data_IF_934630329024
#
_entry.id   IF_934630329024
#
_cell.length_a   1.000
_cell.length_b   1.000
_cell.length_c   1.000
_cell.angle_alpha   90.00
_cell.angle_beta   90.00
_cell.angle_gamma   90.00
#
_symmetry.space_group_name_H-M   'P 1'
#
loop_
_entity.id
_entity.type
_entity.pdbx_description
1 polymer ?
#
# COMPACT_ATOMS: atom_id res chain seq x y z
N UNK A 1 19.53 -2.84 -1.74
CA UNK A 1 19.75 -1.72 -3.01
C UNK A 1 21.07 -1.93 -3.87
N UNK A 2 20.91 -1.69 -4.89
CA UNK A 2 22.46 -1.53 -5.98
C UNK A 2 22.38 0.03 -6.34
N UNK A 3 23.83 0.61 -6.23
CA UNK A 3 23.55 1.76 -6.97
C UNK A 3 24.10 1.80 -8.64
N UNK A 4 24.12 1.05 -9.16
CA UNK A 4 24.71 0.57 -10.71
C UNK A 4 24.28 -1.42 -11.06
N UNK A 5 24.71 -1.34 -12.40
CA UNK A 5 24.72 -2.76 -12.72
C UNK A 5 25.97 -3.31 -12.05
N UNK A 6 27.55 -2.85 -11.28
CA UNK A 6 28.43 -3.35 -11.02
C UNK A 6 28.44 -3.93 -9.64
N UNK A 7 27.78 -2.88 -8.77
CA UNK A 7 27.08 -3.32 -7.35
C UNK A 7 26.06 -3.73 -7.29
N UNK A 8 25.18 -3.70 -8.28
CA UNK A 8 24.25 -5.10 -8.43
C UNK A 8 24.99 -6.52 -9.06
N UNK A 9 25.70 -6.79 -10.02
CA UNK A 9 26.31 -8.26 -9.86
C UNK A 9 26.85 -8.66 -8.64
N UNK A 10 27.74 -7.45 -7.77
CA UNK A 10 28.67 -7.53 -6.60
C UNK A 10 27.48 -8.22 -5.64
N UNK A 11 26.44 -7.65 -5.33
CA UNK A 11 25.49 -7.57 -4.57
C UNK A 11 24.57 -9.45 -4.50
N UNK A 12 24.47 -9.67 -5.68
CA UNK A 12 24.05 -10.52 -6.55
C UNK A 12 24.51 -12.14 -6.53
N UNK A 13 26.32 -11.91 -6.19
CA UNK A 13 27.28 -13.07 -5.96
C UNK A 13 27.35 -13.26 -4.92
N UNK A 14 27.31 -12.05 -3.87
CA UNK A 14 26.61 -12.12 -2.50
C UNK A 14 25.82 -12.87 -2.00
N UNK A 15 24.90 -12.68 -2.09
CA UNK A 15 23.44 -13.39 -1.87
C UNK A 15 23.31 -15.09 -1.95
N UNK A 16 24.55 -15.35 -3.73
CA UNK A 16 24.21 -16.53 -4.17
C UNK A 16 25.26 -17.40 -3.36
N UNK A 17 26.21 -16.90 -3.00
CA UNK A 17 27.32 -17.68 -1.90
C UNK A 17 26.98 -17.86 -0.60
N UNK A 18 26.41 -16.72 -0.19
CA UNK A 18 25.18 -17.06 0.98
C UNK A 18 24.55 -18.29 1.52
N UNK A 19 24.04 -18.63 0.16
CA UNK A 19 23.01 -19.11 -0.35
C UNK A 19 21.26 -18.61 0.25
N UNK A 20 21.21 -17.69 -0.01
CA UNK A 20 20.27 -16.32 0.45
C UNK A 20 18.91 -16.62 -0.85
N UNK A 21 20.10 -16.92 -1.92
CA UNK A 21 19.21 -16.60 -3.54
C UNK A 21 19.95 -17.69 -4.28
N UNK A 22 19.46 -18.55 -5.12
CA UNK A 22 19.97 -19.34 -6.21
C UNK A 22 20.47 -18.42 -7.43
N UNK A 23 20.94 -18.91 -8.35
CA UNK A 23 21.77 -18.83 -9.27
C UNK A 23 20.48 -18.42 -10.46
N UNK A 24 19.98 -19.42 -10.68
CA UNK A 24 18.74 -19.42 -11.49
C UNK A 24 17.36 -18.75 -10.96
N UNK A 25 17.31 -17.64 -9.80
CA UNK A 25 15.94 -17.07 -9.07
C UNK A 25 16.18 -15.94 -10.07
N UNK A 26 14.70 -15.74 -10.83
CA UNK A 26 14.65 -14.52 -11.83
C UNK A 26 14.42 -13.29 -10.40
N UNK A 27 15.00 -12.26 -9.68
CA UNK A 27 14.77 -10.89 -9.37
C UNK A 27 13.97 -10.32 -10.18
N UNK A 28 13.26 -9.25 -9.62
CA UNK A 28 12.73 -8.47 -9.86
C UNK A 28 13.46 -6.98 -9.45
N UNK A 29 13.80 -6.19 -10.18
CA UNK A 29 14.56 -4.96 -10.27
C UNK A 29 13.83 -4.06 -10.22
N UNK A 30 13.77 -2.82 -9.34
CA UNK A 30 12.89 -1.66 -9.75
C UNK A 30 13.66 -0.28 -9.05
N UNK A 31 13.60 0.75 -9.46
CA UNK A 31 13.75 1.70 -9.11
C UNK A 31 13.45 2.23 -7.82
N UNK A 32 14.50 2.39 -7.36
CA UNK A 32 14.09 3.37 -5.86
C UNK A 32 13.70 4.58 -6.31
N UNK A 33 12.21 4.80 -5.75
CA UNK A 33 11.45 5.62 -5.55
C UNK A 33 11.77 6.48 -4.34
N UNK A 34 11.86 7.66 -3.59
CA UNK A 34 12.18 8.29 -2.58
C UNK A 34 11.06 9.42 -2.77
N UNK A 35 10.58 9.28 -1.26
CA UNK A 35 9.39 10.34 -1.21
C UNK A 35 8.84 9.63 0.58
N UNK A 36 7.48 10.18 0.47
CA UNK A 36 6.64 9.82 2.08
C UNK A 36 6.01 8.56 1.42
N UNK A 37 6.37 7.60 2.28
CA UNK A 37 5.09 6.53 2.57
C UNK A 37 3.94 6.30 2.51
N UNK A 38 2.94 6.24 1.66
CA UNK A 38 1.65 6.25 1.95
C UNK A 38 1.20 4.88 1.23
N UNK A 39 0.23 4.69 2.09
CA UNK A 39 -0.77 3.19 1.97
C UNK A 39 -1.78 3.63 1.61
N UNK A 40 -1.90 3.87 0.36
CA UNK A 40 -3.88 4.35 0.26
C UNK A 40 -4.43 3.03 0.14
N UNK A 41 -5.86 3.07 0.99
CA UNK A 41 -6.87 2.07 1.19
C UNK A 41 -8.02 2.34 0.75
N UNK A 42 -8.97 1.37 -0.10
CA UNK A 42 -9.60 1.40 -0.57
C UNK A 42 -10.86 0.41 -0.55
N UNK A 43 -11.57 0.52 -0.59
CA UNK A 43 -12.80 -0.71 -0.71
C UNK A 43 -13.41 -0.26 -2.02
N UNK A 44 -13.80 -1.96 -2.89
CA UNK A 44 -14.57 -1.79 -4.14
C UNK A 44 -15.82 -2.59 -3.95
N UNK A 45 -16.98 -1.97 -4.37
CA UNK A 45 -18.14 -2.86 -3.98
C UNK A 45 -18.90 -3.41 -5.42
N UNK A 46 -19.04 -4.33 -5.79
CA UNK A 46 -19.39 -4.82 -6.96
C UNK A 46 -20.90 -4.95 -6.68
N UNK A 47 -21.72 -4.77 -5.52
CA UNK A 47 -23.18 -4.29 -5.82
C UNK A 47 -23.58 -3.50 -5.52
N UNK A 48 -22.68 -2.15 -5.69
CA UNK A 48 -23.25 -0.92 -5.97
C UNK A 48 -22.24 -0.45 -7.37
N UNK A 49 -21.12 -0.65 -7.76
CA UNK A 49 -19.49 -0.73 -8.52
C UNK A 49 -19.42 0.64 -8.64
N UNK A 50 -19.11 0.71 -6.84
CA UNK A 50 -18.84 2.53 -6.72
C UNK A 50 -17.25 1.95 -5.85
N UNK A 51 -16.01 2.49 -5.73
CA UNK A 51 -15.28 2.85 -5.29
C UNK A 51 -15.00 3.75 -3.96
N UNK A 52 -14.49 3.09 -3.16
CA UNK A 52 -14.64 4.14 -1.90
C UNK A 52 -12.85 4.35 -1.35
N UNK A 53 -12.62 5.81 -1.02
CA UNK A 53 -11.60 6.04 -0.16
C UNK A 53 -11.82 5.82 1.25
N UNK A 54 -10.84 4.59 1.71
CA UNK A 54 -11.11 4.45 3.30
C UNK A 54 -10.46 5.38 3.93
N UNK A 55 -8.82 5.45 3.43
CA UNK A 55 -7.80 6.38 4.16
C UNK A 55 -6.53 6.02 3.80
N UNK A 56 -5.71 6.04 4.41
CA UNK A 56 -4.41 6.07 4.16
C UNK A 56 -3.05 6.17 5.68
N UNK A 57 -2.64 4.99 5.21
CA UNK A 57 -1.43 5.30 6.33
C UNK A 57 -0.24 5.43 5.94
N UNK A 58 0.73 5.57 6.99
CA UNK A 58 2.21 5.54 6.82
C UNK A 58 2.91 4.77 7.87
N UNK A 59 3.83 4.17 7.05
CA UNK A 59 4.43 2.57 8.52
C UNK A 59 5.45 3.54 8.82
N UNK A 60 6.02 2.84 9.86
CA UNK A 60 6.89 3.22 10.33
C UNK A 60 8.42 2.05 10.32
N UNK A 61 9.79 2.20 10.04
CA UNK A 61 10.23 1.47 9.84
C UNK A 61 11.14 1.25 10.31
N UNK A 62 12.14 0.89 11.32
CA UNK A 62 13.19 0.65 12.21
C UNK A 62 14.50 0.77 11.29
N UNK A 63 15.75 2.03 12.42
CA UNK A 63 16.90 2.03 11.24
C UNK A 63 16.47 3.27 10.59
N UNK A 64 16.03 3.05 9.39
CA UNK A 64 16.09 3.70 8.28
C UNK A 64 15.75 5.11 8.68
N UNK A 65 14.53 5.27 9.42
CA UNK A 65 13.96 6.51 9.47
C UNK A 65 14.86 7.48 10.48
N UNK A 66 15.87 6.73 11.58
CA UNK A 66 16.37 7.47 12.39
C UNK A 66 18.05 7.64 11.51
N UNK A 67 18.25 7.04 11.20
CA UNK A 67 19.88 7.06 10.16
C UNK A 67 19.40 8.05 9.21
N UNK A 68 17.98 8.42 8.58
CA UNK A 68 18.25 9.72 7.71
C UNK A 68 18.00 11.05 8.60
N UNK A 69 17.67 10.88 10.19
CA UNK A 69 18.13 11.96 10.74
C UNK A 69 19.15 12.55 10.78
N UNK A 70 20.51 11.93 10.31
CA UNK A 70 21.87 12.41 10.65
C UNK A 70 22.36 12.60 9.46
N UNK A 71 23.06 13.53 9.21
CA UNK A 71 24.31 13.83 7.88
C UNK A 71 24.69 12.52 7.71
N UNK A 72 24.58 12.40 6.38
CA UNK A 72 25.49 11.68 5.28
C UNK A 72 26.80 10.38 5.50
N UNK A 73 27.43 11.94 5.81
CA UNK A 73 29.15 11.71 6.35
C UNK A 73 28.74 10.42 7.49
N UNK A 74 28.22 11.44 8.36
CA UNK A 74 27.58 10.45 9.73
C UNK A 74 27.30 8.93 9.60
N UNK A 75 26.15 9.02 8.89
CA UNK A 75 25.41 7.79 8.17
C UNK A 75 26.80 6.68 7.50
N UNK A 76 27.79 7.02 6.59
CA UNK A 76 28.22 6.40 5.90
C UNK A 76 29.90 5.74 7.53
N UNK A 77 29.98 6.85 8.62
CA UNK A 77 30.84 6.42 9.56
C UNK A 77 30.41 5.24 10.53
N UNK A 78 28.93 5.07 10.61
CA UNK A 78 28.17 4.06 11.51
C UNK A 78 28.35 3.16 10.98
N UNK A 79 28.50 2.78 9.43
CA UNK A 79 28.28 1.19 9.12
C UNK A 79 27.46 0.33 9.34
N UNK A 80 26.15 1.06 9.84
CA UNK A 80 25.13 0.62 10.15
C UNK A 80 24.30 0.08 8.63
N UNK A 81 23.76 -0.90 8.04
CA UNK A 81 23.21 -1.13 7.15
C UNK A 81 21.75 -0.86 7.78
N UNK A 82 20.53 -0.69 6.81
CA UNK A 82 19.52 -0.14 7.23
C UNK A 82 18.79 -1.14 7.63
N UNK A 83 17.22 -1.22 8.39
CA UNK A 83 16.75 -2.35 8.59
C UNK A 83 15.00 -1.21 8.01
N UNK A 84 14.24 -2.22 7.61
CA UNK A 84 13.03 -1.66 6.99
C UNK A 84 12.11 -2.44 7.61
N UNK A 85 12.26 -3.24 8.81
CA UNK A 85 11.43 -3.74 9.77
C UNK A 85 10.02 -2.55 10.43
N UNK A 86 8.64 -2.86 9.87
CA UNK A 86 7.55 -2.45 10.09
C UNK A 86 7.67 -2.42 11.98
N UNK A 87 7.29 -1.30 12.48
CA UNK A 87 7.23 -1.45 13.59
C UNK A 87 5.53 -0.59 14.16
N UNK A 88 5.59 -0.06 13.51
CA UNK A 88 3.66 0.53 13.94
C UNK A 88 3.26 1.19 12.03
N UNK A 89 2.24 1.91 12.36
CA UNK A 89 1.70 2.74 11.45
C UNK A 89 0.82 4.02 12.17
N UNK A 90 0.60 5.22 11.07
CA UNK A 90 -0.07 5.92 11.79
C UNK A 90 -0.79 6.65 11.02
N UNK A 91 -1.85 7.33 11.25
CA UNK A 91 -2.62 8.07 10.39
C UNK A 91 -2.24 9.21 8.93
N UNK A 92 -2.51 9.45 8.34
CA UNK A 92 -2.06 10.29 7.05
C UNK A 92 -3.18 10.88 6.87
N UNK A 93 -3.68 11.90 6.73
CA UNK A 93 -4.57 12.83 5.90
C UNK A 93 -3.73 13.72 4.79
N UNK A 94 -4.10 13.47 3.36
CA UNK A 94 -3.59 13.76 2.37
C UNK A 94 -4.41 15.53 2.57
N UNK A 95 -3.70 16.46 1.69
CA UNK A 95 -4.34 16.97 1.16
C UNK A 95 -5.73 17.11 -0.13
N UNK A 96 -6.48 17.98 -0.02
CA UNK A 96 -7.74 17.89 -0.67
C UNK A 96 -7.10 17.88 -2.26
N UNK A 97 -6.07 18.48 -2.61
CA UNK A 97 -5.70 18.41 -4.28
C UNK A 97 -5.22 17.32 -4.68
N UNK A 98 -4.97 16.19 -3.61
CA UNK A 98 -4.60 15.17 -4.58
C UNK A 98 -5.54 14.08 -4.34
N UNK A 99 -6.62 14.19 -3.60
CA UNK A 99 -7.81 13.66 -3.77
C UNK A 99 -8.27 12.82 -5.27
N UNK A 100 -8.14 13.72 -6.32
CA UNK A 100 -8.51 13.11 -7.22
C UNK A 100 -7.70 12.02 -8.33
N UNK A 101 -6.29 12.67 -7.86
CA UNK A 101 -5.21 11.64 -8.46
C UNK A 101 -5.45 10.04 -7.46
N UNK A 102 -5.56 10.09 -6.59
CA UNK A 102 -5.93 9.15 -5.76
C UNK A 102 -7.60 7.94 -5.74
N UNK A 103 -8.08 9.19 -5.95
CA UNK A 103 -9.33 7.91 -7.00
C UNK A 103 -9.53 7.74 -8.08
N UNK A 104 -8.66 8.29 -8.93
CA UNK A 104 -8.02 8.00 -10.37
C UNK A 104 -7.63 6.68 -10.19
N UNK A 105 -6.62 6.81 -9.17
CA UNK A 105 -5.50 5.54 -9.07
C UNK A 105 -6.42 4.30 -8.78
N UNK A 106 -7.53 4.17 -7.89
CA UNK A 106 -7.69 3.57 -7.27
C UNK A 106 -8.97 3.09 -8.42
N UNK A 107 -9.86 3.71 -9.23
CA UNK A 107 -10.74 2.91 -10.22
C UNK A 107 -10.09 2.31 -11.65
N UNK A 108 -8.73 3.17 -11.79
CA UNK A 108 -7.86 2.45 -12.80
C UNK A 108 -7.15 1.31 -12.24
N UNK A 109 -6.96 1.28 -11.19
CA UNK A 109 -6.66 -0.68 -10.34
C UNK A 109 -7.61 -1.39 -10.46
N UNK A 110 -9.40 -1.26 -9.78
CA UNK A 110 -10.09 -1.79 -10.06
C UNK A 110 -10.29 -2.09 -11.74
N UNK A 111 -10.69 -1.25 -12.50
CA UNK A 111 -11.06 -1.05 -14.08
C UNK A 111 -9.44 -2.18 -14.76
N UNK A 112 -8.42 -2.26 -14.39
CA UNK A 112 -6.65 -3.55 -14.26
C UNK A 112 -7.34 -4.33 -14.47
N UNK A 113 -8.24 -4.68 -12.85
CA UNK A 113 -8.00 -5.90 -12.18
C UNK A 113 -8.89 -6.79 -12.84
N UNK A 114 -10.11 -5.85 -13.17
CA UNK A 114 -11.50 -6.91 -13.94
C UNK A 114 -10.70 -7.18 -15.41
N UNK A 115 -9.87 -6.84 -15.97
CA UNK A 115 -9.61 -7.27 -17.13
C UNK A 115 -7.79 -7.70 -17.21
N UNK A 116 -7.32 -8.18 -15.93
CA UNK A 116 -6.17 -9.32 -15.80
C UNK A 116 -7.10 -10.76 -15.30
N UNK A 117 -7.80 -10.76 -14.01
CA UNK A 117 -8.10 -11.67 -13.36
C UNK A 117 -9.68 -11.35 -13.05
N UNK A 118 -10.47 -12.04 -13.79
CA UNK A 118 -12.18 -12.18 -13.10
C UNK A 118 -12.58 -12.65 -12.08
N UNK A 119 -13.48 -12.29 -11.02
CA UNK A 119 -14.11 -10.68 -11.68
C UNK A 119 -13.56 -9.72 -10.87
N UNK A 120 -12.48 -9.47 -10.95
CA UNK A 120 -11.55 -8.15 -10.69
C UNK A 120 -11.40 -8.31 -9.24
N UNK A 121 -11.02 -7.02 -9.36
CA UNK A 121 -10.76 -6.86 -7.30
C UNK A 121 -12.65 -6.30 -6.38
N UNK A 122 -12.55 -7.03 -6.03
CA UNK A 122 -13.77 -6.84 -4.94
C UNK A 122 -13.81 -6.54 -3.14
N UNK A 123 -14.07 -5.64 -2.78
CA UNK A 123 -13.97 -5.41 -1.09
C UNK A 123 -12.63 -4.64 -1.08
N UNK A 124 -11.83 -4.57 0.19
CA UNK A 124 -10.76 -3.83 0.60
C UNK A 124 -9.48 -4.05 -0.44
N UNK A 125 -9.22 -3.37 -0.39
CA UNK A 125 -7.79 -3.06 -1.18
C UNK A 125 -6.54 -1.86 -0.89
N UNK A 126 -4.94 -2.21 -0.94
CA UNK A 126 -4.82 -1.03 -0.62
C UNK A 126 -3.75 -1.16 -1.93
N UNK A 127 -3.06 0.83 -2.26
CA UNK A 127 -2.33 0.55 -3.40
C UNK A 127 -1.10 1.24 -2.36
N UNK A 128 0.03 0.80 -2.24
CA UNK A 128 1.47 1.13 -1.52
C UNK A 128 2.33 1.96 -2.60
N UNK A 129 2.90 3.09 -1.91
CA UNK A 129 3.66 4.19 -2.65
C UNK A 129 4.67 4.86 -1.89
N UNK A 130 4.73 5.76 -2.88
CA UNK A 130 5.49 7.14 -2.16
C UNK A 130 5.20 8.59 -3.09
N UNK A 131 4.89 9.59 -2.46
CA UNK A 131 4.75 10.61 -2.40
C UNK A 131 6.10 11.70 -3.09
N UNK A 132 6.32 11.88 -3.95
CA UNK A 132 8.02 12.44 -4.03
C UNK A 132 7.84 14.29 -3.60
N UNK A 133 9.13 14.73 -4.25
CA UNK A 133 8.69 16.12 -3.91
C UNK A 133 7.81 17.30 -4.46
N UNK A 134 7.71 17.01 -5.49
CA UNK A 134 6.62 16.89 -6.11
C UNK A 134 5.69 16.85 -5.81
N UNK A 135 5.24 16.27 -4.79
CA UNK A 135 3.75 15.71 -4.79
C UNK A 135 3.22 14.37 -5.65
N UNK A 136 3.68 14.02 -6.84
CA UNK A 136 3.58 12.98 -7.52
C UNK A 136 3.85 11.73 -6.67
N UNK A 137 2.54 10.95 -7.04
CA UNK A 137 2.75 9.55 -6.51
C UNK A 137 3.17 8.75 -7.30
N UNK A 138 4.03 7.67 -6.79
CA UNK A 138 4.75 6.31 -7.80
C UNK A 138 4.24 4.85 -6.52
N UNK A 139 3.44 4.30 -7.22
CA UNK A 139 3.67 3.06 -6.73
C UNK A 139 4.04 1.94 -7.06
N UNK A 140 4.46 1.39 -6.15
CA UNK A 140 5.31 0.38 -6.38
C UNK A 140 4.98 -1.00 -5.60
N UNK A 141 3.63 -1.56 -5.03
CA UNK A 141 3.35 -2.53 -4.77
C UNK A 141 1.95 -2.32 -4.41
N UNK A 142 0.77 -3.79 -4.02
CA UNK A 142 -0.64 -3.46 -4.13
C UNK A 142 -0.88 -4.91 -3.31
N UNK A 143 -1.93 -4.58 -2.51
CA UNK A 143 -2.61 -5.39 -1.50
C UNK A 143 -3.88 -5.94 -1.77
N UNK A 144 -4.30 -7.07 -2.41
CA UNK A 144 -5.68 -6.93 -2.58
C UNK A 144 -6.52 -7.96 -1.47
N UNK A 145 -6.55 -6.97 -0.61
CA UNK A 145 -7.02 -7.62 0.63
C UNK A 145 -7.32 -6.60 2.06
N UNK A 146 -7.60 -7.14 3.17
CA UNK A 146 -7.12 -5.69 4.09
C UNK A 146 -6.22 -5.77 4.48
N UNK A 147 -5.56 -5.05 5.37
CA UNK A 147 -4.03 -4.66 5.25
C UNK A 147 -4.15 -3.90 7.07
N UNK A 148 -2.82 -4.15 7.67
CA UNK A 148 -2.85 -3.78 8.95
C UNK A 148 -3.35 -2.20 9.42
N UNK A 149 -2.76 -1.52 8.59
CA UNK A 149 -2.96 0.11 8.62
C UNK A 149 -4.66 0.56 8.93
N UNK A 150 -5.46 -0.61 8.57
CA UNK A 150 -6.87 -0.14 8.67
C UNK A 150 -7.23 -0.39 10.02
N UNK A 151 -6.60 -0.98 11.02
CA UNK A 151 -6.66 -1.11 12.65
C UNK A 151 -6.59 0.89 13.03
N UNK A 152 -5.87 1.41 12.49
CA UNK A 152 -5.36 2.79 12.96
C UNK A 152 -7.23 3.55 12.67
N UNK A 153 -7.82 3.12 11.88
CA UNK A 153 -8.97 3.67 12.06
C UNK A 153 -10.29 2.69 12.31
N UNK A 154 -10.59 2.39 13.59
CA UNK A 154 -11.17 1.30 13.92
C UNK A 154 -12.62 2.45 14.33
N UNK A 155 -12.87 3.34 14.22
CA UNK A 155 -14.39 4.20 14.40
C UNK A 155 -14.60 5.04 12.93
N UNK A 156 -13.79 4.49 11.92
CA UNK A 156 -13.96 5.11 11.12
C UNK A 156 -12.27 6.01 10.37
N UNK A 157 -12.02 6.10 8.93
CA UNK A 157 -11.33 7.64 8.98
C UNK A 157 -11.85 8.80 8.95
N UNK A 158 -11.38 9.81 8.54
CA UNK A 158 -11.76 11.07 8.31
C UNK A 158 -12.40 11.09 6.82
N UNK A 159 -12.31 10.42 5.69
CA UNK A 159 -12.74 10.04 4.77
C UNK A 159 -14.07 9.10 4.68
N UNK A 160 -14.57 8.21 5.47
CA UNK A 160 -15.37 7.73 5.69
C UNK A 160 -16.46 7.96 6.85
N UNK A 161 -15.94 9.15 7.48
CA UNK A 161 -16.76 9.97 8.60
C UNK A 161 -17.64 10.98 7.04
N UNK A 162 -17.42 11.29 6.43
CA UNK A 162 -17.91 12.30 5.47
C UNK A 162 -18.91 11.34 4.82
N UNK A 163 -18.72 10.24 4.22
CA UNK A 163 -19.75 8.92 3.49
C UNK A 163 -20.44 8.38 4.39
N UNK A 164 -20.40 8.42 5.39
CA UNK A 164 -21.34 7.81 6.27
C UNK A 164 -21.70 8.08 7.68
N UNK A 165 -22.88 8.73 7.69
CA UNK A 165 -23.80 8.88 9.09
C UNK A 165 -23.12 8.21 10.37
N UNK A 166 -22.30 7.36 10.54
CA UNK A 166 -22.26 6.18 11.53
C UNK A 166 -20.53 5.85 11.48
N UNK A 167 -19.90 5.48 12.61
CA UNK A 167 -18.54 4.91 12.41
C UNK A 167 -18.88 3.81 12.04
N UNK A 168 -17.40 3.89 11.04
CA UNK A 168 -17.44 2.67 9.96
C UNK A 168 -16.07 2.56 9.78
N UNK A 169 -15.34 1.13 10.85
CA UNK A 169 -14.40 0.39 10.39
C UNK A 169 -14.00 -0.10 8.85
N UNK A 170 -13.18 -0.44 8.52
CA UNK A 170 -13.05 -1.35 7.18
C UNK A 170 -14.04 -2.82 7.83
N UNK A 171 -13.82 -3.63 8.66
CA UNK A 171 -13.84 -4.62 9.27
C UNK A 171 -15.83 -4.61 9.19
N UNK A 172 -16.27 -3.01 9.62
CA UNK A 172 -17.53 -2.93 9.56
C UNK A 172 -18.44 -2.94 8.16
N UNK A 173 -17.80 -2.06 7.46
CA UNK A 173 -17.88 -1.79 5.47
C UNK A 173 -18.34 -3.18 5.20
N UNK A 174 -17.19 -4.61 5.81
CA UNK A 174 -17.32 -5.73 4.83
C UNK A 174 -18.50 -6.28 5.50
N UNK A 175 -18.79 -6.20 6.89
CA UNK A 175 -19.58 -7.06 7.41
C UNK A 175 -21.15 -6.21 6.70
N UNK A 176 -20.84 -4.60 6.45
CA UNK A 176 -22.44 -4.70 5.83
C UNK A 176 -22.68 -4.52 4.56
N UNK A 177 -21.57 -4.89 3.80
CA UNK A 177 -21.47 -5.53 2.19
C UNK A 177 -21.61 -6.71 2.31
N UNK A 178 -21.55 -7.70 3.01
CA UNK A 178 -22.08 -9.03 3.12
C UNK A 178 -23.93 -9.69 3.59
N UNK A 179 -24.06 -8.23 4.51
CA UNK A 179 -25.36 -8.63 4.53
C UNK A 179 -26.94 -8.04 3.64
N UNK A 180 -25.96 -6.77 2.80
CA UNK A 180 -26.66 -6.11 1.82
C UNK A 180 -26.74 -7.09 0.48
N UNK A 181 -25.39 -8.12 0.29
CA UNK A 181 -25.58 -9.48 -0.25
C UNK A 181 -26.40 -10.47 -0.12
N UNK A 182 -26.29 -10.34 1.31
CA UNK A 182 -27.53 -11.54 1.40
C UNK A 182 -29.16 -11.23 1.24
N UNK A 183 -29.24 -10.30 1.92
CA UNK A 183 -30.42 -9.26 1.65
C UNK A 183 -30.89 -9.09 0.27
N UNK A 184 -30.20 -9.47 -0.83
CA UNK A 184 -30.26 -8.79 -2.09
C UNK A 184 -30.56 -10.51 -2.70
N UNK A 185 -29.97 -11.60 -2.50
CA UNK A 185 -29.85 -12.65 -2.22
C UNK A 185 -27.97 -12.50 -3.89
N UNK A 186 -27.38 -11.93 -3.26
CA UNK A 186 -26.04 -11.73 -4.43
C UNK A 186 -25.24 -11.92 -3.85
N UNK A 187 -25.07 -12.78 -2.90
CA UNK A 187 -23.53 -13.41 -2.17
C UNK A 187 -22.82 -13.66 -3.17
N UNK A 188 -22.98 -14.58 -4.43
CA UNK A 188 -22.12 -14.86 -5.38
C UNK A 188 -20.85 -13.78 -5.98
N UNK A 189 -21.66 -12.27 -6.28
CA UNK A 189 -21.02 -11.03 -6.61
C UNK A 189 -19.93 -10.78 -5.63
N UNK A 190 -19.64 -10.98 -4.36
CA UNK A 190 -18.96 -10.71 -3.44
C UNK A 190 -17.52 -11.53 -3.18
N UNK A 191 -18.19 -12.75 -3.32
CA UNK A 191 -16.89 -14.10 -3.47
C UNK A 191 -16.22 -13.88 -4.83
N UNK A 192 -14.97 -14.42 -4.48
CA UNK A 192 -14.13 -14.62 -5.44
C UNK A 192 -13.40 -16.28 -5.31
#
# INVERSE_FOLDING_TARGET
MAANEEDYNTKRNQLISEGIISEDEVLYIQEYAAGVLAYLQFFYSPLTNELEFFGVDQRHESDIEGLGRIPSDQQLKSKKVPSFNVIGNSPLVLRESLLDEVYTMGENFVEAAKRIVSPGMNGPFCIEGVYDENAKFTSFEFSARIVAGTNIYMDGSPYYSLLFNESMSMGRRIAREIKTADEKNEIEKIVT
#
